data_IF_609620089593
#
_entry.id   IF_609620089593
#
_cell.length_a   1.000
_cell.length_b   1.000
_cell.length_c   1.000
_cell.angle_alpha   90.00
_cell.angle_beta   90.00
_cell.angle_gamma   90.00
#
_symmetry.space_group_name_H-M   'P 1'
#
loop_
_entity.id
_entity.type
_entity.pdbx_description
1 polymer ?
#
# COMPACT_ATOMS: atom_id res chain seq x y z
N UNK A 1 -16.61 3.47 -14.94
CA UNK A 1 -15.30 2.37 -15.17
C UNK A 1 -14.56 2.81 -14.32
N UNK A 2 -14.40 2.12 -13.01
CA UNK A 2 -13.19 2.31 -12.54
C UNK A 2 -11.88 1.68 -13.34
N UNK A 3 -10.93 2.63 -13.31
CA UNK A 3 -9.40 2.40 -13.99
C UNK A 3 -8.27 2.84 -13.38
N UNK A 4 -7.11 1.61 -13.20
CA UNK A 4 -6.26 1.76 -12.60
C UNK A 4 -4.95 2.62 -13.59
N UNK A 5 -4.69 3.86 -13.37
CA UNK A 5 -3.81 4.38 -14.17
C UNK A 5 -2.56 4.22 -13.41
N UNK A 6 -1.75 3.59 -14.95
CA UNK A 6 -0.15 3.55 -14.60
C UNK A 6 1.01 4.02 -15.24
N UNK A 7 2.27 4.20 -15.43
CA UNK A 7 2.99 4.72 -15.92
C UNK A 7 4.30 3.37 -16.49
N UNK A 8 4.82 3.76 -16.85
CA UNK A 8 6.00 3.06 -17.74
C UNK A 8 7.35 3.49 -16.67
N UNK A 9 8.28 2.68 -16.65
CA UNK A 9 9.55 2.83 -16.01
C UNK A 9 10.62 1.84 -16.63
N UNK A 10 11.80 2.41 -17.13
CA UNK A 10 12.87 1.47 -17.46
C UNK A 10 13.56 0.94 -16.04
N UNK A 11 13.80 -0.27 -15.66
CA UNK A 11 14.31 -0.63 -14.53
C UNK A 11 15.61 -1.84 -14.89
N UNK A 12 16.54 -1.73 -15.04
CA UNK A 12 17.75 -2.71 -15.17
C UNK A 12 17.63 -3.67 -13.99
N UNK A 13 17.94 -4.95 -14.13
CA UNK A 13 18.09 -6.45 -13.91
C UNK A 13 19.17 -5.86 -12.37
N UNK A 14 19.00 -5.68 -10.83
CA UNK A 14 20.21 -5.31 -9.83
C UNK A 14 21.04 -6.55 -9.71
N UNK A 15 20.69 -8.12 -10.09
CA UNK A 15 20.69 -9.14 -9.79
C UNK A 15 21.96 -9.95 -11.09
N UNK A 16 22.03 -8.96 -12.40
CA UNK A 16 22.43 -8.78 -13.69
C UNK A 16 22.76 -7.72 -14.50
N UNK A 17 23.58 -6.56 -13.74
CA UNK A 17 23.14 -5.68 -14.76
C UNK A 17 24.13 -5.65 -16.22
N UNK A 18 24.35 -6.34 -16.66
CA UNK A 18 24.63 -6.70 -18.54
C UNK A 18 23.15 -6.89 -18.89
N UNK A 19 22.18 -6.99 -18.03
CA UNK A 19 20.53 -7.06 -19.08
C UNK A 19 20.69 -6.25 -19.60
N UNK A 20 19.47 -5.98 -20.76
CA UNK A 20 19.32 -4.72 -21.27
C UNK A 20 18.36 -4.32 -20.41
N UNK A 21 17.59 -2.89 -19.47
CA UNK A 21 16.98 -2.83 -18.77
C UNK A 21 15.59 -2.53 -20.11
N UNK A 22 14.48 -3.18 -18.72
CA UNK A 22 12.83 -3.59 -19.14
C UNK A 22 11.91 -2.82 -19.02
N UNK A 23 10.99 -2.58 -19.26
CA UNK A 23 10.26 -1.64 -19.13
C UNK A 23 8.73 -2.31 -18.17
N UNK A 24 8.72 -1.14 -16.67
CA UNK A 24 7.71 -1.66 -15.76
C UNK A 24 6.84 -1.03 -15.61
N UNK A 25 5.24 -1.36 -15.34
CA UNK A 25 4.25 -0.51 -15.07
C UNK A 25 4.71 -0.13 -13.76
N UNK A 26 4.34 1.05 -13.41
CA UNK A 26 3.86 1.69 -11.89
C UNK A 26 2.40 2.47 -11.97
N UNK A 27 2.33 1.81 -10.76
CA UNK A 27 0.36 2.29 -10.44
C UNK A 27 0.96 3.83 -10.05
N UNK A 28 0.24 4.66 -10.79
CA UNK A 28 -0.56 6.48 -10.96
C UNK A 28 -1.62 6.81 -9.84
N UNK A 29 -1.37 6.59 -8.32
CA UNK A 29 -2.40 7.05 -7.62
C UNK A 29 -3.61 7.81 -7.97
N UNK A 30 -4.68 7.96 -8.01
CA UNK A 30 -5.68 8.98 -8.25
C UNK A 30 -5.50 10.33 -7.40
N UNK A 31 -5.84 9.53 -5.74
CA UNK A 31 -5.73 10.40 -4.70
C UNK A 31 -5.58 9.54 -3.06
N UNK A 32 -5.22 10.19 -2.24
CA UNK A 32 -5.08 9.19 -1.36
C UNK A 32 -6.57 9.47 -0.35
N UNK A 33 -7.14 8.70 -0.07
CA UNK A 33 -8.23 8.62 0.66
C UNK A 33 -8.10 8.76 2.26
N UNK A 34 -8.76 9.84 2.86
CA UNK A 34 -8.74 9.82 4.39
C UNK A 34 -9.85 8.80 4.82
N UNK A 35 -9.44 8.50 6.62
CA UNK A 35 -10.56 7.28 6.95
C UNK A 35 -11.60 8.06 6.95
N UNK A 36 -11.89 9.29 6.94
CA UNK A 36 -13.43 10.33 7.17
C UNK A 36 -14.06 9.93 5.88
N UNK A 37 -13.03 10.40 4.90
CA UNK A 37 -13.80 10.04 3.63
C UNK A 37 -13.95 8.99 3.26
N UNK A 38 -13.31 7.79 3.86
CA UNK A 38 -13.90 5.92 3.55
C UNK A 38 -14.97 6.32 3.84
N UNK A 39 -14.98 6.36 5.82
CA UNK A 39 -16.15 5.91 6.29
C UNK A 39 -17.25 7.06 5.48
N UNK A 40 -17.43 7.95 5.48
CA UNK A 40 -18.29 8.59 4.63
C UNK A 40 -18.97 7.68 3.29
N UNK A 41 -17.66 7.53 2.54
CA UNK A 41 -18.31 6.47 1.36
C UNK A 41 -19.25 5.12 1.96
N UNK A 42 -18.62 4.37 2.94
CA UNK A 42 -19.44 3.69 3.63
C UNK A 42 -21.06 3.68 4.14
N UNK A 43 -20.84 5.24 5.04
CA UNK A 43 -22.51 5.38 5.16
C UNK A 43 -23.26 5.27 4.06
N UNK A 44 -22.94 6.38 2.84
CA UNK A 44 -23.60 6.69 1.67
C UNK A 44 -23.76 5.45 0.95
N UNK A 45 -23.38 4.26 1.06
CA UNK A 45 -23.42 3.53 0.21
C UNK A 45 -24.97 2.61 0.43
N UNK A 46 -25.19 2.23 1.45
CA UNK A 46 -26.35 1.52 1.99
C UNK A 46 -27.47 2.03 2.48
N UNK A 47 -27.15 3.73 3.86
CA UNK A 47 -27.55 4.46 4.21
C UNK A 47 -28.28 4.14 6.03
N UNK A 48 -27.92 2.36 6.18
CA UNK A 48 -28.33 1.60 7.36
C UNK A 48 -27.27 2.36 8.47
N UNK A 49 -26.33 2.77 8.48
CA UNK A 49 -25.37 2.91 9.65
C UNK A 49 -25.06 4.74 9.68
N UNK A 50 -25.37 5.64 10.71
CA UNK A 50 -24.86 6.62 10.94
C UNK A 50 -23.36 6.45 10.48
N UNK A 51 -22.91 7.63 9.90
CA UNK A 51 -21.46 8.19 9.91
C UNK A 51 -20.70 7.79 11.68
N UNK A 52 -21.30 8.36 12.74
CA UNK A 52 -21.24 8.21 13.73
C UNK A 52 -20.60 6.92 14.04
N UNK A 53 -21.84 5.82 13.75
CA UNK A 53 -21.56 4.81 14.34
C UNK A 53 -20.64 4.01 13.37
N UNK A 54 -20.38 4.02 11.86
CA UNK A 54 -19.70 3.32 11.39
C UNK A 54 -17.57 4.04 11.99
N UNK A 55 -17.62 4.94 12.46
CA UNK A 55 -16.63 5.58 12.94
C UNK A 55 -16.04 5.02 14.01
N UNK A 56 -17.28 4.66 15.31
CA UNK A 56 -16.96 4.29 16.47
C UNK A 56 -16.81 2.63 16.03
N UNK A 57 -17.26 2.10 15.61
CA UNK A 57 -17.17 0.58 15.49
C UNK A 57 -15.56 0.85 14.70
N UNK A 58 -15.29 1.12 13.46
CA UNK A 58 -14.05 1.50 12.83
C UNK A 58 -12.88 1.46 13.53
N UNK A 59 -13.11 2.54 14.85
CA UNK A 59 -12.41 2.82 16.11
C UNK A 59 -11.72 1.78 16.84
N UNK A 60 -12.98 1.38 17.49
CA UNK A 60 -12.95 0.32 18.19
C UNK A 60 -12.52 -0.76 18.34
N UNK A 61 -12.87 -1.56 16.78
CA UNK A 61 -11.80 -2.55 15.53
C UNK A 61 -10.92 -2.63 15.80
N UNK A 62 -10.02 -1.25 15.47
CA UNK A 62 -8.63 -0.92 15.78
C UNK A 62 -7.86 -1.31 16.56
N UNK A 63 -8.67 -0.85 17.68
CA UNK A 63 -8.24 -0.84 19.21
C UNK A 63 -7.88 -2.32 19.69
N UNK A 64 -9.09 -2.89 19.23
CA UNK A 64 -9.47 -4.51 19.85
C UNK A 64 -8.91 -5.61 18.71
N UNK A 65 -8.33 -5.18 17.69
CA UNK A 65 -7.44 -5.74 16.72
C UNK A 65 -5.81 -5.63 17.71
N UNK A 66 -5.73 -4.74 17.79
CA UNK A 66 -4.22 -4.64 18.36
C UNK A 66 -4.09 -4.92 19.87
N UNK A 67 -5.02 -5.16 20.81
CA UNK A 67 -4.96 -5.42 21.94
C UNK A 67 -4.75 -7.50 22.04
N UNK A 68 -5.78 -7.84 20.58
CA UNK A 68 -5.24 -9.41 20.79
C UNK A 68 -3.77 -9.59 20.02
N UNK A 69 -3.53 -9.24 19.13
CA UNK A 69 -2.28 -8.84 18.81
C UNK A 69 -1.06 -8.60 19.54
N UNK A 70 -1.12 -7.95 20.68
CA UNK A 70 -0.22 -7.94 21.90
C UNK A 70 -0.84 -9.46 22.66
N UNK A 71 -1.74 -9.59 22.82
CA UNK A 71 -1.94 -11.00 23.72
C UNK A 71 -1.44 -12.17 23.10
N UNK A 72 -0.85 -12.20 21.40
CA UNK A 72 -0.09 -12.94 21.02
C UNK A 72 -1.14 -13.95 19.75
N UNK A 73 -2.38 -13.44 19.53
CA UNK A 73 -3.07 -13.98 19.47
C UNK A 73 -3.10 -13.56 17.53
N UNK A 74 -3.78 -14.58 16.83
CA UNK A 74 -4.17 -14.40 15.80
C UNK A 74 -5.28 -13.92 14.95
N UNK A 75 -5.65 -12.68 14.37
CA UNK A 75 -7.24 -12.41 14.06
C UNK A 75 -7.62 -12.76 12.78
N UNK A 76 -8.70 -13.00 12.39
CA UNK A 76 -9.14 -13.09 10.71
C UNK A 76 -10.68 -12.43 10.95
N UNK A 77 -10.47 -11.36 9.79
CA UNK A 77 -12.00 -10.66 9.67
C UNK A 77 -12.48 -11.39 8.43
N UNK A 78 -12.73 -11.70 8.44
CA UNK A 78 -13.78 -12.18 6.89
C UNK A 78 -14.06 -11.27 6.11
N UNK A 79 -13.38 -11.51 4.39
CA UNK A 79 -13.37 -10.74 3.48
C UNK A 79 -12.32 -9.30 3.64
N UNK A 80 -11.55 -9.52 4.84
CA UNK A 80 -10.46 -8.11 4.65
C UNK A 80 -9.00 -9.50 5.17
N UNK A 81 -8.71 -10.21 5.86
CA UNK A 81 -7.99 -10.73 5.74
C UNK A 81 -7.21 -11.46 7.39
N UNK A 82 -5.97 -11.64 7.23
CA UNK A 82 -5.69 -12.39 8.32
C UNK A 82 -4.48 -11.80 9.25
N UNK A 83 -4.47 -11.42 10.14
CA UNK A 83 -3.72 -10.14 10.86
C UNK A 83 -3.00 -11.44 12.15
N UNK A 84 -1.48 -11.12 12.05
CA UNK A 84 -0.87 -11.83 12.86
C UNK A 84 0.45 -10.86 13.13
N UNK A 85 1.43 -11.43 14.39
CA UNK A 85 2.52 -10.94 14.82
C UNK A 85 3.67 -11.89 14.02
N UNK A 86 4.94 -11.19 13.85
CA UNK A 86 5.94 -11.92 13.59
C UNK A 86 7.57 -11.36 14.69
N UNK A 87 8.27 -11.92 15.14
CA UNK A 87 9.37 -11.49 16.05
C UNK A 87 10.74 -11.57 15.22
N UNK A 88 11.23 -10.18 15.45
CA UNK A 88 13.15 -10.50 14.91
C UNK A 88 13.65 -10.18 16.26
N UNK A 89 14.68 -10.86 16.09
CA UNK A 89 15.63 -11.19 17.48
C UNK A 89 16.85 -11.53 17.04
N UNK A 90 17.76 -11.07 17.76
CA UNK A 90 19.33 -11.25 17.64
C UNK A 90 19.42 -12.53 18.17
N UNK A 91 20.30 -13.87 17.40
CA UNK A 91 20.57 -14.97 18.55
C UNK A 91 21.15 -15.03 19.48
N UNK A 92 21.17 -16.16 20.41
CA UNK A 92 22.11 -16.43 21.39
C UNK A 92 22.92 -17.54 21.22
N UNK A 93 24.24 -17.72 22.06
CA UNK A 93 25.37 -19.02 21.74
C UNK A 93 24.55 -20.34 21.82
N UNK A 94 23.23 -20.48 22.91
CA UNK A 94 22.79 -21.61 23.06
C UNK A 94 20.70 -21.11 23.61
N UNK A 95 20.03 -21.90 23.73
CA UNK A 95 18.49 -21.56 24.05
C UNK A 95 18.41 -21.34 25.26
N UNK A 96 19.47 -21.88 26.41
CA UNK A 96 19.20 -21.32 27.68
C UNK A 96 19.79 -19.65 27.90
N UNK A 97 20.65 -19.34 26.99
CA UNK A 97 21.05 -18.09 27.17
C UNK A 97 20.32 -16.75 26.33
N UNK A 98 18.62 -17.36 25.61
CA UNK A 98 18.47 -16.40 24.96
C UNK A 98 17.96 -15.76 25.98
N UNK A 99 17.43 -14.95 25.93
CA UNK A 99 16.17 -14.00 26.83
C UNK A 99 15.32 -12.71 25.87
N UNK A 100 14.42 -12.50 26.41
CA UNK A 100 13.25 -11.18 25.90
C UNK A 100 14.44 -10.55 25.26
N UNK A 101 15.21 -10.14 26.27
CA UNK A 101 15.77 -8.85 25.87
C UNK A 101 16.98 -8.93 24.31
N UNK A 102 16.89 -10.23 23.52
CA UNK A 102 17.08 -10.87 22.55
C UNK A 102 15.92 -10.21 21.43
N UNK A 103 14.74 -10.42 21.62
CA UNK A 103 14.01 -9.80 21.05
C UNK A 103 14.41 -8.08 20.43
N UNK A 104 14.29 -7.82 19.23
CA UNK A 104 14.66 -6.59 19.02
C UNK A 104 12.88 -5.97 17.88
N UNK A 105 12.09 -6.80 17.21
CA UNK A 105 11.08 -5.83 17.15
C UNK A 105 9.93 -6.95 17.15
N UNK A 106 8.35 -6.17 17.11
CA UNK A 106 7.59 -7.07 16.58
C UNK A 106 6.92 -6.57 15.47
N UNK A 107 6.56 -7.44 14.58
CA UNK A 107 6.45 -6.93 13.53
C UNK A 107 4.75 -6.95 13.01
N UNK A 108 3.87 -6.64 12.39
CA UNK A 108 2.60 -7.19 12.01
C UNK A 108 2.72 -7.61 10.99
N UNK A 109 2.43 -8.82 10.55
CA UNK A 109 2.06 -9.73 9.22
C UNK A 109 0.78 -9.68 8.83
N UNK A 110 0.39 -8.98 8.14
CA UNK A 110 -0.80 -9.13 7.00
C UNK A 110 -1.15 -10.35 5.93
N UNK A 111 -1.56 -11.17 6.12
CA UNK A 111 -2.57 -11.71 4.70
C UNK A 111 -3.95 -11.43 4.04
N UNK A 112 -4.00 -10.53 3.53
CA UNK A 112 -5.28 -9.93 2.70
C UNK A 112 -6.48 -11.84 2.63
N UNK A 113 -7.38 -11.30 2.67
CA UNK A 113 -8.56 -12.15 2.17
C UNK A 113 -8.43 -12.25 0.69
N UNK A 114 -9.35 -13.67 0.21
CA UNK A 114 -9.39 -13.91 -1.17
C UNK A 114 -9.56 -12.63 -2.10
N UNK A 115 -11.00 -12.36 -1.62
CA UNK A 115 -11.70 -11.00 -1.73
C UNK A 115 -10.60 -10.15 -2.13
N UNK A 116 -9.92 -9.87 -1.58
CA UNK A 116 -8.98 -8.54 -2.00
C UNK A 116 -7.26 -8.94 -2.53
N UNK A 117 -7.45 -10.35 -3.17
CA UNK A 117 -6.52 -10.81 -4.00
C UNK A 117 -7.38 -10.48 -5.10
N UNK A 118 -6.41 -10.92 -6.50
CA UNK A 118 -6.40 -10.91 -7.93
C UNK A 118 -7.70 -10.08 -8.66
N UNK A 119 -7.41 -8.86 -8.34
CA UNK A 119 -8.27 -7.43 -8.20
C UNK A 119 -8.20 -7.21 -9.76
N UNK A 120 -6.93 -8.42 -10.12
CA UNK A 120 -6.50 -7.98 -11.63
C UNK A 120 -8.03 -8.59 -12.81
N UNK A 121 -8.62 -9.10 -11.99
CA UNK A 121 -10.02 -9.68 -13.17
C UNK A 121 -10.77 -8.61 -13.10
N UNK A 122 -10.97 -7.57 -11.76
CA UNK A 122 -12.24 -6.40 -11.81
C UNK A 122 -11.44 -5.04 -12.58
N UNK A 123 -10.18 -5.18 -12.99
CA UNK A 123 -9.20 -4.12 -13.34
C UNK A 123 -9.29 -3.82 -14.73
N UNK A 124 -9.57 -2.52 -14.77
CA UNK A 124 -9.08 -1.78 -16.39
C UNK A 124 -7.58 -1.17 -15.87
N UNK A 125 -6.74 -0.73 -17.20
CA UNK A 125 -5.75 -0.37 -17.18
C UNK A 125 -5.52 0.98 -17.93
N UNK A 126 -5.47 2.05 -17.52
CA UNK A 126 -5.04 3.22 -18.81
C UNK A 126 -3.84 3.60 -18.61
N UNK A 127 -3.07 3.72 -19.32
CA UNK A 127 -1.40 4.23 -19.35
C UNK A 127 -1.43 5.72 -19.25
N UNK A 128 -0.85 6.45 -18.42
CA UNK A 128 -0.75 7.66 -18.43
C UNK A 128 0.93 8.21 -17.81
N UNK A 129 0.81 9.45 -18.11
CA UNK A 129 2.10 10.31 -18.04
C UNK A 129 2.62 9.94 -16.70
N UNK A 130 4.22 9.60 -15.94
CA UNK A 130 4.59 9.57 -14.57
C UNK A 130 4.03 11.13 -13.99
N UNK A 131 4.18 11.03 -12.99
CA UNK A 131 4.29 12.63 -12.31
C UNK A 131 5.29 13.17 -12.15
N UNK A 132 6.66 12.53 -12.34
CA UNK A 132 7.88 13.48 -13.35
C UNK A 132 7.17 14.13 -14.18
N UNK A 133 7.09 13.04 -14.81
CA UNK A 133 6.42 13.76 -16.51
C UNK A 133 5.82 14.84 -16.20
N UNK A 134 4.97 14.80 -15.47
CA UNK A 134 3.75 15.96 -15.84
C UNK A 134 4.06 17.01 -15.06
N UNK A 135 4.82 16.88 -13.66
CA UNK A 135 5.54 17.69 -13.50
C UNK A 135 6.47 18.67 -13.89
N UNK A 136 7.26 18.30 -14.87
CA UNK A 136 8.17 18.47 -15.64
C UNK A 136 7.67 19.67 -16.88
N UNK A 137 6.57 18.83 -17.57
CA UNK A 137 5.48 20.19 -18.01
C UNK A 137 5.11 21.23 -17.55
N UNK A 138 4.52 21.29 -16.53
CA UNK A 138 4.14 22.17 -15.55
C UNK A 138 4.74 23.15 -15.18
N UNK A 139 6.14 22.52 -14.88
CA UNK A 139 7.31 23.64 -15.02
C UNK A 139 7.95 24.56 -16.27
N UNK A 140 7.54 23.93 -17.50
CA UNK A 140 8.11 23.93 -18.50
C UNK A 140 7.08 25.34 -18.82
N UNK A 141 5.62 25.07 -18.82
CA UNK A 141 4.64 25.80 -18.88
C UNK A 141 4.81 27.08 -18.30
N UNK A 142 5.22 27.24 -17.13
CA UNK A 142 5.47 28.29 -15.97
C UNK A 142 6.63 28.99 -16.48
N UNK A 143 7.62 28.55 -16.93
CA UNK A 143 8.70 29.20 -17.62
C UNK A 143 8.82 29.46 -19.21
N UNK A 144 7.29 29.19 -19.64
CA UNK A 144 7.08 30.14 -20.94
C UNK A 144 8.09 28.94 -22.30
N UNK A 145 8.46 27.59 -21.88
CA UNK A 145 9.58 26.82 -22.32
C UNK A 145 8.38 26.04 -22.98
N UNK A 146 8.75 26.25 -24.76
CA UNK A 146 8.23 25.58 -26.11
C UNK A 146 8.06 23.98 -25.92
N UNK A 147 9.13 23.51 -25.50
CA UNK A 147 9.27 22.30 -25.77
C UNK A 147 9.71 21.57 -23.99
N UNK A 148 9.94 20.04 -23.39
CA UNK A 148 10.09 19.77 -22.64
C UNK A 148 10.84 18.19 -22.63
N UNK A 149 12.07 18.27 -21.47
CA UNK A 149 12.59 16.95 -21.86
C UNK A 149 12.39 16.18 -20.76
N UNK A 150 11.31 14.99 -21.49
CA UNK A 150 10.78 14.19 -21.17
C UNK A 150 11.44 12.93 -20.17
N UNK A 151 12.67 12.90 -21.20
CA UNK A 151 13.21 11.80 -20.70
C UNK A 151 14.56 11.81 -19.56
N UNK A 152 14.90 13.47 -18.95
CA UNK A 152 15.47 13.94 -17.93
C UNK A 152 14.53 13.59 -16.84
N UNK A 153 12.91 13.64 -17.26
CA UNK A 153 12.14 13.30 -15.97
C UNK A 153 11.71 11.88 -16.22
N UNK A 154 12.18 10.98 -16.53
CA UNK A 154 12.06 9.77 -16.84
C UNK A 154 12.52 8.93 -15.34
N UNK A 155 13.62 9.49 -15.06
CA UNK A 155 14.81 8.91 -14.08
C UNK A 155 14.30 9.25 -12.66
#
# INVERSE_FOLDING_TARGET
>A
MNTIKYSLAMQGNPTNPEEPEKAYARVQLNEIISTQRFINHISEHNGVFSKGTVKGVTTDMVSCLREMLVAGNKVIIDGLGEFSISLSSVGADSMEKFTASNIKSVNLVFKPAEELQNLIKDATFTQVSSRKAQAAVLAAEKKGEGTVDLDAAKN
#
